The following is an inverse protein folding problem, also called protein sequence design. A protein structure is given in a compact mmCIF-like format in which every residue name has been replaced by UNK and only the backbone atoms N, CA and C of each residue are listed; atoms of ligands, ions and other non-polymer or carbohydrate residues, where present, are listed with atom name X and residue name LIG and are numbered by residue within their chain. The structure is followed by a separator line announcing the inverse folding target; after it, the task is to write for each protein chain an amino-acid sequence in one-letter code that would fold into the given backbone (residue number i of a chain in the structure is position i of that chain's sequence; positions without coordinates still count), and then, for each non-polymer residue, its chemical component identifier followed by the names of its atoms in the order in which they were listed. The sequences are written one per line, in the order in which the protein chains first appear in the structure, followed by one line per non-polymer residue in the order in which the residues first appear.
data_IF_089070870624
#
_entry.id   IF_089070870624
#
_cell.length_a   1.000
_cell.length_b   1.000
_cell.length_c   1.000
_cell.angle_alpha   90.00
_cell.angle_beta   90.00
_cell.angle_gamma   90.00
#
_symmetry.space_group_name_H-M   'P 1'
#
loop_
_entity.id
_entity.type
_entity.pdbx_description
1 polymer ?
#
# COMPACT_ATOMS: atom_id res chain seq x y z
N UNK A 1 -19.29 -10.91 -3.01
CA UNK A 1 -18.71 -10.49 -4.19
C UNK A 1 -19.51 -10.38 -5.15
N UNK A 2 -20.37 -8.83 -5.14
CA UNK A 2 -21.20 -8.51 -6.19
C UNK A 2 -20.68 -8.92 -7.58
N UNK A 3 -19.47 -8.40 -7.79
CA UNK A 3 -18.33 -8.35 -9.06
C UNK A 3 -18.50 -9.46 -9.81
N UNK A 4 -18.52 -10.95 -9.10
CA UNK A 4 -18.20 -12.27 -9.83
C UNK A 4 -19.42 -13.26 -10.19
N UNK A 5 -20.74 -12.38 -9.98
CA UNK A 5 -21.74 -13.09 -10.21
C UNK A 5 -21.69 -13.26 -11.80
N UNK A 6 -21.58 -14.51 -12.32
CA UNK A 6 -21.50 -14.63 -14.01
C UNK A 6 -20.57 -14.93 -14.55
N UNK A 7 -19.22 -15.43 -13.76
CA UNK A 7 -18.00 -15.34 -14.53
C UNK A 7 -17.59 -17.00 -13.72
N UNK A 8 -17.17 -18.00 -15.28
CA UNK A 8 -17.40 -19.42 -14.63
C UNK A 8 -15.73 -19.24 -13.81
N UNK A 9 -16.28 -19.77 -12.77
CA UNK A 9 -14.96 -20.29 -11.91
C UNK A 9 -14.52 -21.50 -12.60
N UNK A 10 -13.29 -21.58 -13.33
CA UNK A 10 -12.38 -22.60 -13.53
C UNK A 10 -11.30 -22.81 -12.75
N UNK A 11 -11.59 -23.67 -12.74
CA UNK A 11 -10.49 -24.61 -11.26
C UNK A 11 -9.25 -24.76 -12.05
N UNK A 12 -8.45 -23.57 -12.18
CA UNK A 12 -7.13 -23.38 -12.91
C UNK A 12 -5.92 -22.57 -11.92
N UNK A 13 -4.85 -22.86 -12.64
CA UNK A 13 -3.86 -21.88 -12.26
C UNK A 13 -4.00 -20.65 -12.07
N UNK A 14 -4.78 -20.12 -12.98
CA UNK A 14 -5.19 -18.15 -13.07
C UNK A 14 -5.81 -18.21 -11.77
N UNK A 15 -7.17 -18.95 -11.36
CA UNK A 15 -8.35 -18.74 -10.16
C UNK A 15 -7.53 -19.19 -8.90
N UNK A 16 -6.32 -19.98 -8.71
CA UNK A 16 -5.80 -19.97 -7.50
C UNK A 16 -4.50 -19.02 -7.26
N UNK A 17 -3.53 -18.57 -8.36
CA UNK A 17 -2.76 -17.56 -8.22
C UNK A 17 -3.78 -16.24 -8.13
N UNK A 18 -4.95 -16.18 -8.66
CA UNK A 18 -5.72 -14.81 -8.34
C UNK A 18 -6.34 -14.26 -7.03
N UNK A 19 -6.66 -15.62 -6.03
CA UNK A 19 -6.84 -16.08 -4.86
C UNK A 19 -5.84 -15.58 -4.08
N UNK A 20 -4.81 -16.36 -4.29
CA UNK A 20 -3.44 -15.96 -3.48
C UNK A 20 -3.34 -14.77 -3.48
N UNK A 21 -3.35 -13.89 -4.58
CA UNK A 21 -3.41 -12.38 -4.50
C UNK A 21 -3.94 -12.02 -4.06
N UNK A 22 -5.09 -11.61 -4.09
CA UNK A 22 -6.02 -11.05 -2.82
C UNK A 22 -5.85 -11.39 -1.39
N UNK A 23 -5.48 -12.65 -1.07
CA UNK A 23 -5.37 -13.14 0.10
C UNK A 23 -4.30 -12.65 0.76
N UNK A 24 -2.95 -12.49 -0.01
CA UNK A 24 -2.32 -11.99 0.89
C UNK A 24 -1.78 -10.14 0.58
N UNK A 25 -2.80 -9.92 -0.02
CA UNK A 25 -2.55 -8.58 -0.02
C UNK A 25 -2.56 -7.74 1.42
N UNK A 26 -3.58 -8.01 2.61
CA UNK A 26 -3.83 -7.61 3.62
C UNK A 26 -2.25 -8.10 4.55
N UNK A 27 -1.77 -9.12 4.20
CA UNK A 27 -0.28 -9.34 4.47
C UNK A 27 0.45 -8.36 4.39
N UNK A 28 0.08 -7.98 2.78
CA UNK A 28 1.51 -7.02 2.64
C UNK A 28 1.42 -6.00 3.18
N UNK A 29 0.39 -5.39 3.67
CA UNK A 29 0.28 -4.13 4.46
C UNK A 29 0.84 -4.17 5.89
N UNK A 30 0.68 -5.48 6.47
CA UNK A 30 1.38 -5.70 7.97
C UNK A 30 3.07 -6.02 7.56
N UNK A 31 3.21 -6.33 6.62
CA UNK A 31 4.62 -7.03 6.38
C UNK A 31 5.45 -5.72 5.82
N UNK A 32 4.64 -5.20 5.46
CA UNK A 32 5.60 -3.91 4.97
C UNK A 32 5.43 -2.30 5.79
N UNK A 33 4.36 -2.11 6.67
CA UNK A 33 4.15 -1.15 7.54
C UNK A 33 3.44 -0.14 6.77
N UNK A 34 2.96 -0.48 5.57
CA UNK A 34 2.08 0.54 5.09
C UNK A 34 1.00 0.48 5.62
N UNK A 35 0.00 1.29 6.20
CA UNK A 35 -1.36 1.38 6.78
C UNK A 35 -2.87 0.97 5.94
N UNK A 36 -3.37 0.81 6.38
CA UNK A 36 -5.14 1.24 5.80
C UNK A 36 -5.62 2.76 5.38
N UNK A 37 -4.97 3.11 5.42
CA UNK A 37 -5.01 4.58 4.97
C UNK A 37 -4.73 5.11 3.82
N UNK A 38 -5.41 6.04 3.44
CA UNK A 38 -5.47 6.40 2.02
C UNK A 38 -3.96 6.75 1.35
N UNK A 39 -3.11 7.08 2.14
CA UNK A 39 -1.67 6.99 1.60
C UNK A 39 -0.70 5.73 1.52
N UNK A 40 -1.54 4.63 2.32
CA UNK A 40 -0.72 3.48 2.88
C UNK A 40 -1.23 2.69 2.00
N UNK A 41 -2.25 3.02 1.49
CA UNK A 41 -2.64 1.99 0.13
C UNK A 41 -2.58 2.64 -1.68
N UNK A 42 -2.07 4.26 -1.60
CA UNK A 42 -1.36 4.32 -2.61
C UNK A 42 0.55 3.70 -2.86
N UNK A 43 0.57 3.85 -1.33
CA UNK A 43 1.99 3.65 -1.26
C UNK A 43 2.29 1.97 -1.46
N UNK A 44 1.50 1.59 -1.06
CA UNK A 44 1.42 -0.01 -0.84
C UNK A 44 0.89 -0.66 -2.40
N UNK A 45 0.14 0.26 -3.07
CA UNK A 45 0.08 -0.66 -4.57
C UNK A 45 1.64 -0.19 -5.42
N UNK A 46 2.04 0.63 -4.79
CA UNK A 46 3.12 0.90 -5.29
C UNK A 46 4.77 0.34 -4.91
N UNK A 47 4.60 -0.61 -3.83
CA UNK A 47 5.36 -1.67 -3.40
C UNK A 47 4.53 -2.84 -4.40
N UNK A 48 3.41 -3.27 -4.55
CA UNK A 48 2.93 -4.51 -5.04
C UNK A 48 3.06 -4.35 -6.70
N UNK A 49 2.98 -3.51 -7.05
CA UNK A 49 4.01 -3.06 -8.67
C UNK A 49 5.26 -3.73 -8.66
N UNK A 50 6.18 -3.83 -7.69
CA UNK A 50 7.31 -4.20 -7.64
C UNK A 50 7.30 -5.36 -7.61
N UNK A 51 6.44 -5.73 -6.57
CA UNK A 51 6.27 -7.79 -6.44
C UNK A 51 5.68 -8.38 -7.74
N UNK A 52 4.61 -7.88 -7.92
CA UNK A 52 3.90 -8.29 -9.36
C UNK A 52 3.49 -7.27 -10.44
N UNK A 53 4.55 -6.93 -11.54
CA UNK A 53 4.50 -5.55 -12.71
C UNK A 53 3.12 -5.57 -13.51
N UNK A 54 2.22 -5.16 -12.65
CA UNK A 54 1.07 -4.68 -13.65
C UNK A 54 1.04 -2.89 -14.26
N UNK A 55 1.23 -2.45 -15.45
CA UNK A 55 0.87 -1.11 -15.90
C UNK A 55 -0.18 -0.47 -14.97
N UNK A 56 -1.45 -1.23 -15.03
CA UNK A 56 -2.40 -0.57 -14.29
C UNK A 56 -2.38 -0.06 -12.71
N UNK A 57 -1.76 -1.10 -11.99
CA UNK A 57 -1.49 -0.94 -10.51
C UNK A 57 -0.42 0.36 -10.26
N UNK A 58 0.41 0.47 -11.01
CA UNK A 58 1.43 1.40 -11.55
C UNK A 58 0.86 2.62 -11.21
N UNK A 59 -0.43 2.55 -12.44
CA UNK A 59 -0.75 3.91 -12.73
C UNK A 59 -1.83 4.27 -11.20
N UNK A 60 -2.38 3.63 -10.89
CA UNK A 60 -3.72 4.09 -9.53
C UNK A 60 -2.37 4.21 -8.94
N UNK A 61 -1.43 3.38 -8.19
CA UNK A 61 -0.48 3.88 -6.98
C UNK A 61 0.07 5.25 -7.30
N UNK A 62 0.36 5.77 -8.50
CA UNK A 62 1.07 6.82 -8.82
C UNK A 62 -0.49 8.11 -8.82
N UNK A 63 -1.33 7.82 -9.34
CA UNK A 63 -2.54 8.69 -9.18
C UNK A 63 -3.06 9.13 -8.10
N UNK A 64 -3.11 7.98 -6.79
CA UNK A 64 -3.71 8.09 -5.65
C UNK A 64 -2.51 8.60 -5.07
N UNK A 65 -1.25 8.85 -5.62
CA UNK A 65 -0.42 9.52 -4.88
C UNK A 65 -0.63 11.02 -4.98
N UNK A 66 -0.38 11.42 -6.31
CA UNK A 66 -0.52 12.60 -6.40
C UNK A 66 -1.98 13.44 -6.28
N UNK A 67 -3.30 12.70 -6.23
CA UNK A 67 -3.87 12.98 -5.52
C UNK A 67 -3.92 13.46 -4.15
N UNK A 68 -3.73 12.76 -3.25
CA UNK A 68 -3.11 13.25 -2.12
C UNK A 68 -2.50 14.42 -1.75
N UNK A 69 -1.61 14.53 -3.26
CA UNK A 69 -0.20 15.46 -2.96
C UNK A 69 -0.80 16.73 -3.30
N UNK A 70 -1.95 17.18 -4.16
CA UNK A 70 -2.18 17.97 -4.47
C UNK A 70 -2.76 19.27 -3.28
N UNK A 71 -3.78 18.36 -1.99
CA UNK A 71 -4.19 18.67 -1.09
C UNK A 71 -3.49 18.52 0.40
N UNK A 72 -2.39 17.60 -0.16
CA UNK A 72 -1.98 17.56 1.48
C UNK A 72 -0.97 19.13 1.57
N UNK A 73 -0.22 19.18 3.05
CA UNK A 73 1.12 20.12 3.27
C UNK A 73 2.34 19.76 2.14
N UNK A 74 2.67 20.36 1.47
CA UNK A 74 3.98 20.45 0.99
C UNK A 74 4.97 19.69 1.46
N UNK A 75 5.57 19.95 2.82
CA UNK A 75 6.51 19.35 3.61
C UNK A 75 5.92 17.77 4.17
N UNK A 76 4.91 17.46 3.35
CA UNK A 76 4.61 15.67 4.05
C UNK A 76 5.01 14.90 2.70
N UNK A 77 5.40 15.57 1.96
CA UNK A 77 6.20 15.14 0.36
C UNK A 77 5.70 13.57 -0.21
N UNK A 78 4.56 13.50 0.11
CA UNK A 78 3.44 12.69 -0.81
C UNK A 78 4.51 11.30 -1.43
N UNK A 79 4.43 12.14 -3.19
CA UNK A 79 5.38 11.63 -3.75
C UNK A 79 6.66 10.51 -3.47
N UNK A 80 7.18 11.57 -2.26
CA UNK A 80 8.33 10.47 -1.64
C UNK A 80 8.22 8.86 -1.53
N UNK A 81 6.87 8.80 -0.82
CA UNK A 81 6.22 7.90 -0.37
C UNK A 81 6.01 6.78 -1.60
N UNK A 82 5.40 7.26 -2.70
CA UNK A 82 5.35 6.48 -3.99
C UNK A 82 6.58 5.79 -4.52
N UNK A 83 7.56 6.64 -4.51
CA UNK A 83 8.97 6.42 -4.69
C UNK A 83 9.31 5.57 -3.86
N UNK A 84 9.36 5.15 -2.55
CA UNK A 84 9.57 4.20 -1.58
C UNK A 84 9.12 3.18 -1.74
N UNK A 85 7.16 3.17 -1.79
CA UNK A 85 6.89 2.13 -1.94
C UNK A 85 7.40 0.98 -3.29
N UNK A 86 8.04 2.08 -3.95
CA UNK A 86 8.36 1.05 -5.25
C UNK A 86 9.94 0.44 -5.32
N UNK A 87 10.80 1.32 -4.73
CA UNK A 87 12.26 1.00 -3.75
C UNK A 87 11.68 -0.37 -3.21
N UNK A 88 11.30 -0.08 -1.72
CA UNK A 88 11.12 -1.37 -1.12
C UNK A 88 10.50 -2.44 -1.67
N UNK A 89 9.72 -2.62 -2.35
CA UNK A 89 8.57 -3.50 -3.15
C UNK A 89 10.08 -3.91 -3.76
N UNK A 90 10.42 -3.21 -4.30
CA UNK A 90 11.84 -4.23 -5.50
C UNK A 90 12.90 -4.67 -4.84
N UNK A 91 13.88 -4.07 -3.40
CA UNK A 91 14.40 -4.93 -2.59
C UNK A 91 13.78 -6.03 -1.38
N UNK A 92 12.56 -6.04 -1.54
CA UNK A 92 12.21 -7.58 -0.90
C UNK A 92 11.93 -8.34 -1.91
N UNK A 93 12.14 -9.83 -0.95
CA UNK A 93 12.12 -11.28 -1.58
C UNK A 93 10.57 -10.77 -2.14
N UNK A 94 9.86 -11.77 -3.43
CA UNK A 94 8.46 -12.10 -3.71
C UNK A 94 7.59 -12.91 -2.20
N UNK A 95 6.74 -12.14 -1.82
CA UNK A 95 5.99 -12.60 -0.81
C UNK A 95 5.06 -13.58 -1.28
N UNK A 96 4.69 -13.31 -2.25
CA UNK A 96 3.93 -14.71 -3.05
C UNK A 96 4.42 -15.72 -3.18
N UNK A 97 5.56 -16.29 -3.64
CA UNK A 97 6.33 -17.05 -3.81
C UNK A 97 6.83 -17.46 -1.81
N UNK A 98 6.66 -16.89 -1.74
CA UNK A 98 7.02 -17.43 0.05
C UNK A 98 5.73 -18.52 0.96
N UNK A 99 6.07 -19.37 1.21
CA UNK A 99 4.89 -20.19 2.00
C UNK A 99 4.74 -19.75 3.04
N UNK A 100 3.44 -18.92 2.91
CA UNK A 100 2.38 -18.47 3.64
C UNK A 100 2.18 -18.59 4.95
N UNK A 101 1.85 -19.90 5.15
CA UNK A 101 1.28 -20.67 6.41
C UNK A 101 2.69 -20.57 7.56
N UNK A 102 4.10 -21.07 6.85
CA UNK A 102 5.10 -20.73 7.51
C UNK A 102 5.30 -19.31 7.85
N UNK A 103 5.28 -18.19 7.06
CA UNK A 103 5.73 -17.05 7.03
C UNK A 103 4.68 -16.45 8.28
N UNK A 104 3.49 -16.47 8.38
CA UNK A 104 2.55 -16.09 9.08
C UNK A 104 3.02 -16.54 10.87
N UNK A 105 3.57 -17.71 10.90
CA UNK A 105 4.54 -18.55 11.88
C UNK A 105 5.72 -17.90 12.47
N UNK A 106 5.98 -17.18 11.47
CA UNK A 106 7.76 -16.37 12.18
C UNK A 106 7.18 -15.12 12.71
N UNK A 107 8.39 -14.69 13.92
CA UNK A 107 7.90 -13.26 14.05
C UNK A 107 8.21 -12.22 12.96
N UNK A 108 7.84 -11.03 13.39
CA UNK A 108 7.26 -9.94 12.47
C UNK A 108 8.73 -9.32 12.14
N UNK A 109 9.54 -9.38 13.46
CA UNK A 109 11.03 -8.46 13.02
C UNK A 109 11.81 -9.59 12.46
N UNK A 110 11.83 -10.67 12.74
CA UNK A 110 12.54 -11.60 11.66
C UNK A 110 12.18 -11.78 10.06
N UNK A 111 10.88 -11.65 9.67
CA UNK A 111 10.11 -12.73 8.90
C UNK A 111 10.43 -10.98 7.84
N UNK A 112 10.29 -9.94 8.32
CA UNK A 112 10.85 -8.39 7.73
C UNK A 112 12.44 -8.52 7.43
N UNK A 113 13.14 -9.05 8.37
CA UNK A 113 14.91 -9.25 8.08
C UNK A 113 15.02 -10.31 7.13
N UNK A 114 14.34 -11.04 6.96
CA UNK A 114 14.72 -12.42 6.00
C UNK A 114 14.21 -11.63 4.89
N UNK A 115 13.01 -11.10 4.62
CA UNK A 115 12.42 -11.13 3.51
C UNK A 115 13.23 -9.32 2.64
N UNK A 116 13.80 -8.53 3.55
CA UNK A 116 14.68 -7.79 3.30
C UNK A 116 13.21 -6.64 3.04
N UNK A 117 12.25 -6.78 3.95
CA UNK A 117 11.56 -5.60 3.68
C UNK A 117 12.02 -4.37 5.06
N UNK A 118 12.44 -3.48 3.83
CA UNK A 118 12.47 -2.12 4.83
C UNK A 118 11.09 -1.19 5.04
N UNK A 119 11.63 -0.14 6.39
CA UNK A 119 10.66 0.62 7.57
C UNK A 119 10.22 1.48 6.25
N UNK A 120 9.05 1.96 6.28
CA UNK A 120 8.70 2.88 5.21
C UNK A 120 9.07 4.37 5.71
N UNK A 121 9.83 4.91 5.75
CA UNK A 121 10.32 6.13 6.21
C UNK A 121 9.29 7.25 6.15
N UNK A 122 9.44 7.09 4.88
CA UNK A 122 8.70 8.94 4.38
C UNK A 122 7.66 8.63 4.19
N UNK A 123 6.71 7.22 3.97
CA UNK A 123 5.87 7.28 4.71
C UNK A 123 4.64 7.73 6.12
N UNK A 124 6.69 7.18 7.15
CA UNK A 124 5.81 7.28 8.43
C UNK A 124 5.48 8.84 8.67
N UNK A 125 6.92 9.56 7.96
CA UNK A 125 7.05 11.26 8.11
C UNK A 125 5.80 12.04 7.43
N UNK A 126 5.54 11.21 6.48
CA UNK A 126 4.46 11.50 5.89
C UNK A 126 2.89 11.97 6.99
N UNK A 127 2.75 10.87 7.41
CA UNK A 127 1.74 10.41 8.50
C UNK A 127 2.03 11.47 9.64
N UNK A 128 2.98 11.88 10.05
CA UNK A 128 3.33 12.67 11.14
C UNK A 128 2.97 13.82 10.89
N UNK A 129 3.38 14.28 9.78
CA UNK A 129 2.95 15.60 9.51
C UNK A 129 1.72 15.83 8.75
N UNK A 130 0.79 14.84 8.17
CA UNK A 130 -0.53 14.83 8.19
C UNK A 130 -1.23 15.50 9.25
N UNK A 131 -0.89 14.05 10.32
CA UNK A 131 -1.97 14.35 11.71
C UNK A 131 -1.60 15.98 11.95
N UNK A 132 -0.41 16.11 12.23
CA UNK A 132 -0.37 17.35 13.05
C UNK A 132 -1.24 18.97 12.12
N UNK A 133 -1.11 18.19 10.99
CA UNK A 133 -2.39 19.21 10.22
C UNK A 133 -3.91 18.89 10.30
N UNK A 134 -4.73 17.45 11.02
CA UNK A 134 -5.08 17.37 11.63
C UNK A 134 -6.24 16.37 10.65
N UNK A 135 -4.83 15.56 9.77
CA UNK A 135 -5.34 14.67 9.02
C UNK A 135 -4.95 13.74 9.55
N UNK A 136 -6.76 12.82 10.08
CA UNK A 136 -7.22 11.29 10.20
C UNK A 136 -7.41 10.49 9.48
N UNK A 137 -7.02 9.42 10.03
CA UNK A 137 -7.56 8.44 9.03
C UNK A 137 -9.03 7.90 8.56
N UNK A 138 -10.16 8.54 9.01
CA UNK A 138 -11.69 8.93 8.32
C UNK A 138 -11.17 10.16 7.87
N UNK A 139 -10.56 10.94 8.36
CA UNK A 139 -10.92 12.49 7.00
C UNK A 139 -10.01 11.73 5.59
N UNK A 140 -9.08 10.62 5.80
CA UNK A 140 -8.40 10.62 4.63
C UNK A 140 -9.22 9.73 3.88
N UNK A 141 -10.02 9.01 4.49
CA UNK A 141 -11.19 8.21 3.19
C UNK A 141 -12.34 8.98 3.05
N UNK A 142 -12.53 9.62 3.81
CA UNK A 142 -14.26 10.91 3.38
C UNK A 142 -13.86 12.02 2.68
N UNK A 143 -12.67 12.48 2.48
CA UNK A 143 -12.03 13.69 2.25
C UNK A 143 -11.44 13.20 0.81
N UNK A 144 -11.47 12.70 -0.24
CA UNK A 144 -10.72 11.71 -1.50
C UNK A 144 -10.69 12.92 -2.49
N UNK A 145 -10.02 14.09 -2.40
CA UNK A 145 -10.24 15.00 -2.65
C UNK A 145 -10.32 16.12 -2.95
N UNK A 146 -10.79 16.68 -1.46
CA UNK A 146 -11.65 18.16 -1.00
C UNK A 146 -11.52 17.97 0.50
N UNK A 147 -10.43 18.88 0.40
CA UNK A 147 -10.27 18.90 1.77
C UNK A 147 -9.90 20.91 2.04
N UNK A 148 -10.75 21.82 2.67
CA UNK A 148 -11.17 23.20 2.56
C UNK A 148 -9.83 23.98 3.44
N UNK A 149 -9.08 24.63 2.94
CA UNK A 149 -7.49 25.31 3.39
C UNK A 149 -7.95 26.63 4.62
N UNK A 150 -8.94 25.61 5.93
CA UNK A 150 -8.87 26.49 7.05
C UNK A 150 -8.87 25.89 8.25
N UNK A 151 -7.42 25.83 8.46
CA UNK A 151 -7.29 25.72 10.21
C UNK A 151 -6.29 25.85 10.06
N UNK A 152 -5.65 27.28 9.78
CA UNK A 152 -4.72 28.23 10.23
C UNK A 152 -4.95 29.63 10.25
N UNK A 153 -4.98 30.28 11.20
CA UNK A 153 -5.09 31.39 11.93
C UNK A 153 -4.55 31.63 13.14
#
# INVERSE_FOLDING_TARGET
LKHRAGQPDFDDDYLWFGNRLRDTHDLFHVLSGYNRDALGEASLLAFTYSQNPGKGVLFIAFMGCRTIAKNAPKGARIMDCFWEGKRNGAAAQKIMRQDIVALMKEPLGGARARLGIKTPVAYHRALEILTAHGYTATTQLEDAGKVSEQAAA
#
